data_IF_420958461124
#
_entry.id   IF_420958461124
#
_cell.length_a   1.000
_cell.length_b   1.000
_cell.length_c   1.000
_cell.angle_alpha   90.00
_cell.angle_beta   90.00
_cell.angle_gamma   90.00
#
_symmetry.space_group_name_H-M   'P 1'
#
loop_
_entity.id
_entity.type
_entity.pdbx_description
1 polymer ?
#
# COMPACT_ATOMS: atom_id res chain seq x y z
N UNK A 1 -0.26 6.63 -23.72
CA UNK A 1 0.72 6.45 -22.56
C UNK A 1 2.03 6.16 -22.84
N UNK A 2 2.90 6.43 -22.35
CA UNK A 2 4.73 5.79 -22.71
C UNK A 2 4.68 4.10 -22.06
N UNK A 3 5.38 3.30 -22.64
CA UNK A 3 5.09 2.06 -22.40
C UNK A 3 5.90 2.09 -20.85
N UNK A 4 6.56 2.30 -20.86
CA UNK A 4 7.54 2.26 -19.47
C UNK A 4 6.53 3.13 -18.60
N UNK A 5 6.13 4.17 -18.94
CA UNK A 5 5.24 4.42 -17.35
C UNK A 5 3.76 3.63 -17.19
N UNK A 6 4.01 3.10 -18.00
CA UNK A 6 2.23 2.55 -18.36
C UNK A 6 2.81 1.40 -16.93
N UNK A 7 4.16 0.53 -17.59
CA UNK A 7 4.70 -0.40 -17.00
C UNK A 7 4.85 -0.11 -15.55
N UNK A 8 5.56 1.00 -15.10
CA UNK A 8 5.67 1.54 -13.66
C UNK A 8 4.47 1.47 -12.74
N UNK A 9 3.34 1.99 -13.77
CA UNK A 9 2.00 2.10 -12.86
C UNK A 9 1.35 0.75 -12.78
N UNK A 10 1.55 -0.25 -13.84
CA UNK A 10 1.35 -1.47 -13.72
C UNK A 10 2.14 -2.21 -12.54
N UNK A 11 3.20 -2.04 -12.02
CA UNK A 11 4.13 -2.82 -11.40
C UNK A 11 3.80 -2.15 -9.37
N UNK A 12 3.25 0.02 -9.32
CA UNK A 12 3.00 0.27 -8.33
C UNK A 12 1.56 -0.39 -8.20
N UNK A 13 0.55 -0.80 -8.70
CA UNK A 13 -0.35 -1.67 -8.59
C UNK A 13 -0.96 -2.72 -8.15
N UNK A 14 0.57 -3.43 -8.64
CA UNK A 14 0.78 -4.46 -8.44
C UNK A 14 0.96 -5.16 -7.08
N UNK A 15 2.20 -3.69 -6.08
CA UNK A 15 2.67 -3.89 -5.73
C UNK A 15 1.25 -3.78 -4.49
N UNK A 16 0.53 -2.51 -4.58
CA UNK A 16 -0.25 -2.28 -3.70
C UNK A 16 -1.20 -3.65 -3.48
N UNK A 17 -1.38 -4.09 -4.21
CA UNK A 17 -2.38 -5.14 -4.39
C UNK A 17 -1.67 -6.48 -3.61
N UNK A 18 -0.56 -6.58 -3.79
CA UNK A 18 0.10 -7.42 -3.06
C UNK A 18 0.25 -7.31 -1.64
N UNK A 19 0.34 -5.70 -1.24
CA UNK A 19 0.29 -5.73 0.15
C UNK A 19 -0.96 -6.05 0.73
N UNK A 20 -2.11 -5.65 -0.02
CA UNK A 20 -3.53 -6.12 0.32
C UNK A 20 -3.47 -7.67 0.80
N UNK A 21 -2.92 -8.56 0.42
CA UNK A 21 -2.97 -9.86 0.98
C UNK A 21 -2.44 -10.40 1.63
N UNK A 22 -2.75 -11.57 2.74
CA UNK A 22 -1.93 -11.92 3.72
C UNK A 22 -0.63 -12.37 3.48
N UNK A 23 -0.35 -13.36 2.48
CA UNK A 23 1.19 -13.99 1.75
C UNK A 23 1.83 -13.40 0.74
N UNK A 24 3.05 -13.40 0.67
CA UNK A 24 4.05 -12.42 -0.32
C UNK A 24 3.81 -12.96 -1.73
N UNK A 25 3.21 -13.99 -1.78
CA UNK A 25 3.05 -14.85 -3.26
C UNK A 25 1.80 -14.66 -4.04
N UNK A 26 1.57 -13.92 -4.49
CA UNK A 26 0.22 -13.99 -5.35
C UNK A 26 -0.01 -13.78 -6.35
N UNK A 27 -0.74 -14.12 -7.23
CA UNK A 27 -0.75 -13.77 -8.88
C UNK A 27 -2.07 -12.99 -9.17
N UNK A 28 -2.01 -11.75 -10.04
CA UNK A 28 -3.37 -11.04 -9.84
C UNK A 28 -3.49 -11.10 -11.30
N UNK A 29 -4.43 -10.90 -12.01
CA UNK A 29 -4.99 -11.36 -13.14
C UNK A 29 -4.56 -9.97 -13.97
N UNK A 30 -4.06 -10.17 -14.95
CA UNK A 30 -3.35 -8.40 -15.59
C UNK A 30 -5.08 -7.36 -15.95
N UNK A 31 -5.75 -7.67 -16.19
CA UNK A 31 -7.41 -6.88 -16.46
C UNK A 31 -7.59 -6.50 -14.74
N UNK A 32 -7.40 -6.99 -13.89
CA UNK A 32 -7.84 -6.60 -12.68
C UNK A 32 -6.77 -5.95 -12.70
N UNK A 33 -5.38 -6.01 -12.38
CA UNK A 33 -4.60 -4.67 -12.36
C UNK A 33 -4.20 -3.72 -13.00
N UNK A 34 -5.17 -3.89 -14.52
CA UNK A 34 -4.84 -2.72 -15.73
C UNK A 34 -6.05 -2.15 -15.02
N UNK A 35 -7.30 -2.41 -14.30
CA UNK A 35 -8.93 -1.65 -14.18
C UNK A 35 -8.63 -0.93 -13.06
N UNK A 36 -7.48 -0.78 -12.33
CA UNK A 36 -6.89 -0.16 -11.14
C UNK A 36 -6.35 0.99 -11.07
N UNK A 37 -5.32 0.95 -12.54
CA UNK A 37 -4.64 2.07 -13.23
C UNK A 37 -5.67 3.16 -14.30
N UNK A 38 -7.06 2.45 -14.56
CA UNK A 38 -7.52 2.95 -15.36
C UNK A 38 -7.20 2.46 -17.19
N UNK A 39 -6.38 1.98 -17.13
CA UNK A 39 -5.99 1.01 -18.20
C UNK A 39 -6.60 -0.38 -18.76
N UNK A 40 -7.29 -0.25 -20.24
CA UNK A 40 -8.33 -1.38 -20.54
C UNK A 40 -7.96 -1.62 -21.19
N UNK A 41 -6.82 -1.09 -22.30
CA UNK A 41 -6.20 -1.85 -23.71
C UNK A 41 -5.33 -3.54 -23.18
N UNK A 42 -6.24 -4.32 -23.37
CA UNK A 42 -5.00 -5.68 -23.13
C UNK A 42 -3.98 -5.78 -23.92
N UNK A 43 -3.41 -5.25 -24.99
CA UNK A 43 -2.56 -4.90 -25.96
C UNK A 43 -1.46 -3.94 -25.51
N UNK A 44 -1.97 -3.43 -24.87
CA UNK A 44 -0.52 -2.28 -23.93
C UNK A 44 -0.48 -3.05 -22.77
N UNK A 45 -1.41 -3.38 -21.70
CA UNK A 45 -1.26 -4.57 -20.78
C UNK A 45 -0.33 -5.25 -20.73
N UNK A 46 -0.75 -5.58 -21.93
CA UNK A 46 0.46 -7.28 -22.25
C UNK A 46 1.61 -6.99 -22.54
N UNK A 47 1.86 -5.65 -23.21
CA UNK A 47 3.33 -5.54 -23.64
C UNK A 47 3.86 -4.85 -22.20
N UNK A 48 3.25 -3.90 -21.93
CA UNK A 48 4.01 -3.02 -20.26
C UNK A 48 4.22 -4.73 -19.17
N UNK A 49 3.17 -5.71 -19.35
CA UNK A 49 3.50 -6.46 -18.28
C UNK A 49 5.20 -7.38 -18.67
N UNK A 50 5.17 -7.65 -19.97
CA UNK A 50 6.77 -8.37 -20.51
C UNK A 50 7.60 -7.64 -20.33
N UNK A 51 7.59 -5.91 -20.26
CA UNK A 51 8.58 -5.16 -19.42
C UNK A 51 8.86 -5.94 -18.33
N UNK A 52 8.53 -5.51 -17.77
CA UNK A 52 8.43 -5.64 -16.09
C UNK A 52 8.86 -7.30 -16.17
N UNK A 53 8.65 -8.18 -16.70
CA UNK A 53 9.20 -9.52 -16.31
C UNK A 53 10.54 -9.56 -17.20
N UNK A 54 10.69 -9.20 -18.14
CA UNK A 54 12.22 -8.63 -18.83
C UNK A 54 12.97 -8.26 -17.59
N UNK A 55 12.59 -7.34 -17.28
CA UNK A 55 12.99 -6.38 -16.43
C UNK A 55 13.17 -7.17 -14.68
N UNK A 56 13.43 -7.98 -14.82
CA UNK A 56 13.19 -9.09 -13.33
C UNK A 56 11.71 -8.45 -12.38
N UNK A 57 10.72 -7.25 -12.41
CA UNK A 57 10.34 -6.62 -11.38
C UNK A 57 8.94 -7.64 -11.27
N UNK A 58 8.41 -8.25 -12.00
CA UNK A 58 7.37 -9.33 -12.14
C UNK A 58 7.75 -10.53 -12.90
N UNK A 59 6.86 -11.73 -11.94
CA UNK A 59 7.01 -12.84 -12.79
C UNK A 59 5.81 -12.89 -13.31
N UNK A 60 5.04 -13.31 -14.58
CA UNK A 60 4.31 -13.75 -15.49
C UNK A 60 3.77 -14.98 -15.67
N UNK A 61 2.31 -15.47 -15.76
CA UNK A 61 1.99 -16.99 -15.91
C UNK A 61 0.66 -16.88 -16.30
N UNK A 62 0.51 -17.42 -17.49
CA UNK A 62 -0.13 -17.78 -18.25
C UNK A 62 -0.44 -19.55 -18.38
N UNK A 63 -1.36 -19.73 -18.03
CA UNK A 63 -2.23 -20.97 -18.66
C UNK A 63 -3.30 -21.14 -19.74
N UNK A 64 -2.91 -21.99 -20.61
CA UNK A 64 -3.89 -22.68 -21.75
C UNK A 64 -5.31 -21.92 -21.52
N UNK A 65 -5.37 -21.83 -20.18
CA UNK A 65 -7.20 -22.00 -19.66
C UNK A 65 -7.40 -20.58 -18.56
N UNK A 66 -6.59 -19.56 -18.68
CA UNK A 66 -6.34 -18.17 -17.51
C UNK A 66 -6.10 -17.15 -18.36
N UNK A 67 -6.46 -16.40 -18.33
CA UNK A 67 -5.99 -14.86 -18.42
C UNK A 67 -4.26 -14.44 -17.65
N UNK A 68 -3.40 -14.13 -18.72
CA UNK A 68 -2.38 -13.33 -17.95
C UNK A 68 -2.32 -12.92 -16.65
N UNK A 69 -1.51 -13.50 -15.71
CA UNK A 69 -1.30 -13.02 -14.40
C UNK A 69 0.01 -12.79 -14.08
N UNK A 70 0.14 -11.93 -13.52
CA UNK A 70 1.44 -11.19 -12.59
C UNK A 70 1.73 -11.19 -11.44
N UNK A 71 2.59 -11.65 -10.94
CA UNK A 71 3.51 -11.70 -9.37
C UNK A 71 4.11 -10.89 -9.07
N UNK A 72 4.61 -9.59 -8.10
CA UNK A 72 5.41 -8.51 -8.23
C UNK A 72 6.97 -9.62 -7.47
N UNK A 73 7.96 -9.50 -7.97
CA UNK A 73 8.96 -9.78 -7.31
C UNK A 73 9.87 -8.55 -6.00
N UNK A 74 10.85 -9.50 -5.28
CA UNK A 74 11.64 -8.74 -4.41
C UNK A 74 12.16 -7.49 -5.00
N UNK A 75 12.80 -7.40 -6.08
CA UNK A 75 13.34 -6.35 -6.93
C UNK A 75 12.27 -5.23 -7.41
N UNK A 76 11.14 -6.07 -7.35
CA UNK A 76 9.83 -4.99 -8.34
C UNK A 76 9.81 -3.82 -7.11
N UNK A 77 9.14 -4.57 -5.79
CA UNK A 77 9.00 -3.91 -4.53
C UNK A 77 10.25 -2.56 -4.30
N UNK A 78 11.48 -3.12 -4.47
CA UNK A 78 12.39 -1.79 -3.78
C UNK A 78 12.43 -1.33 -4.61
N UNK A 79 12.27 -1.52 -6.49
CA UNK A 79 12.30 -0.38 -7.10
C UNK A 79 11.09 0.61 -7.28
N UNK A 80 9.57 0.04 -7.13
CA UNK A 80 8.37 0.96 -6.61
C UNK A 80 8.80 1.57 -5.00
N UNK A 81 9.29 1.06 -3.84
CA UNK A 81 9.82 1.55 -2.69
C UNK A 81 10.58 3.22 -2.90
N UNK A 82 11.92 2.93 -4.17
CA UNK A 82 12.80 3.80 -4.66
C UNK A 82 12.00 5.16 -5.65
N UNK A 83 10.98 4.84 -5.86
CA UNK A 83 9.98 5.61 -6.73
C UNK A 83 10.13 5.74 -8.33
N UNK A 84 10.71 4.66 -8.93
CA UNK A 84 10.75 4.59 -9.98
C UNK A 84 11.66 5.35 -10.82
N UNK A 85 11.82 5.14 -12.15
CA UNK A 85 12.87 6.06 -12.96
C UNK A 85 11.68 6.67 -14.04
N UNK A 86 9.94 7.05 -13.70
CA UNK A 86 9.73 7.73 -15.22
C UNK A 86 8.84 8.37 -14.04
N UNK A 87 9.04 8.56 -12.76
CA UNK A 87 8.32 9.24 -11.98
C UNK A 87 6.74 9.51 -11.87
N UNK A 88 6.15 8.56 -12.41
CA UNK A 88 4.64 8.30 -12.74
C UNK A 88 4.28 8.11 -11.58
N UNK A 89 5.09 6.96 -10.67
CA UNK A 89 4.81 6.25 -9.35
C UNK A 89 4.62 7.44 -8.03
N UNK A 90 5.44 8.25 -7.90
CA UNK A 90 5.39 9.48 -7.36
C UNK A 90 4.17 10.41 -7.81
N UNK A 91 3.43 10.49 -9.04
CA UNK A 91 2.30 11.07 -9.59
C UNK A 91 1.39 10.50 -8.92
N UNK A 92 1.14 9.38 -9.23
CA UNK A 92 0.39 8.88 -8.90
C UNK A 92 -0.07 8.20 -7.40
N UNK A 93 0.83 7.87 -6.45
CA UNK A 93 0.75 8.39 -5.16
C UNK A 93 0.38 9.27 -4.41
N UNK A 94 0.59 10.41 -5.27
CA UNK A 94 0.30 11.63 -4.53
C UNK A 94 -1.29 12.12 -5.40
N UNK A 95 -1.66 12.02 -6.49
CA UNK A 95 -2.85 11.76 -6.91
C UNK A 95 -3.59 10.81 -7.79
N UNK A 96 -4.04 9.80 -7.57
CA UNK A 96 -4.45 8.43 -8.24
C UNK A 96 -5.66 8.72 -8.79
N UNK A 97 -6.33 9.33 -8.73
CA UNK A 97 -7.63 10.00 -9.33
C UNK A 97 -6.93 10.53 -10.78
N UNK A 98 -6.35 11.60 -10.63
CA UNK A 98 -5.41 12.37 -11.79
C UNK A 98 -4.23 11.69 -13.20
N UNK A 99 -4.34 10.78 -12.65
CA UNK A 99 -3.69 9.62 -13.58
C UNK A 99 -4.19 8.68 -14.14
N UNK A 100 -5.11 8.48 -13.22
CA UNK A 100 -6.30 7.43 -13.98
C UNK A 100 -6.89 8.43 -15.02
N UNK A 101 -7.57 9.92 -14.52
CA UNK A 101 -8.15 10.51 -15.71
C UNK A 101 -7.03 10.70 -17.19
N UNK A 102 -5.97 10.91 -16.68
CA UNK A 102 -4.67 10.83 -18.23
C UNK A 102 -4.89 9.90 -18.67
N UNK A 103 -5.03 8.43 -18.04
CA UNK A 103 -5.03 7.25 -18.58
C UNK A 103 -6.00 6.85 -19.36
N UNK A 104 -7.09 6.77 -18.71
CA UNK A 104 -8.88 6.78 -19.41
C UNK A 104 -8.24 8.10 -20.29
N UNK A 105 -8.28 9.42 -20.76
CA UNK A 105 -8.48 10.22 -21.41
C UNK A 105 -7.46 9.72 -22.91
N UNK A 106 -6.62 8.88 -22.92
CA UNK A 106 -5.61 9.13 -24.04
C UNK A 106 -6.30 7.59 -24.90
N UNK A 107 -7.18 7.30 -24.84
CA UNK A 107 -8.18 6.47 -25.42
C UNK A 107 -8.93 7.09 -26.51
N UNK A 108 -9.33 8.38 -26.20
CA UNK A 108 -9.85 9.31 -26.79
C UNK A 108 -9.19 10.50 -27.31
N UNK A 109 -8.04 10.42 -28.73
CA UNK A 109 -7.65 11.75 -28.77
C UNK A 109 -8.15 12.23 -30.23
N UNK A 110 -8.35 13.63 -30.86
CA UNK A 110 -7.33 14.45 -30.37
C UNK A 110 -7.24 16.12 -30.16
N UNK A 111 -6.87 17.40 -30.20
CA UNK A 111 -5.91 17.14 -29.19
C UNK A 111 -6.32 19.22 -28.71
N UNK A 112 -5.18 19.90 -28.31
CA UNK A 112 -5.29 20.90 -27.77
C UNK A 112 -5.66 21.07 -26.07
N UNK A 113 -4.74 21.86 -25.10
CA UNK A 113 -4.49 22.97 -24.90
C UNK A 113 -3.40 22.89 -23.46
N UNK A 114 -2.57 23.97 -23.92
CA UNK A 114 -1.84 24.09 -22.77
C UNK A 114 -2.44 25.37 -21.85
N UNK A 115 -2.10 24.64 -20.54
CA UNK A 115 -2.52 25.49 -19.41
C UNK A 115 -1.32 25.87 -18.34
N UNK A 116 -0.86 26.28 -17.94
CA UNK A 116 0.23 26.78 -16.83
C UNK A 116 -0.92 27.30 -15.97
N UNK A 117 -0.51 26.51 -14.57
CA UNK A 117 -1.15 27.67 -13.41
C UNK A 117 0.18 27.00 -12.28
N UNK A 118 1.01 28.35 -12.15
CA UNK A 118 1.74 28.12 -11.00
C UNK A 118 0.97 28.99 -9.71
N UNK A 119 1.05 27.71 -8.65
CA UNK A 119 0.48 28.75 -6.81
C UNK A 119 1.18 27.88 -6.03
N UNK A 120 2.56 28.41 -5.67
CA UNK A 120 2.68 28.39 -4.05
C UNK A 120 1.95 28.88 -3.37
N UNK A 121 1.30 28.09 -2.06
CA UNK A 121 1.71 28.23 -0.62
C UNK A 121 1.78 27.53 0.52
N UNK A 122 2.83 27.71 1.66
CA UNK A 122 3.01 26.64 2.61
C UNK A 122 1.86 26.15 3.55
N UNK A 123 2.19 25.69 4.91
CA UNK A 123 2.54 24.60 5.34
C UNK A 123 2.05 23.50 6.19
N UNK A 124 1.58 22.84 6.02
CA UNK A 124 0.91 21.35 7.26
C UNK A 124 1.59 20.67 7.95
N UNK A 125 3.27 20.86 8.24
CA UNK A 125 4.46 19.75 8.71
C UNK A 125 4.30 19.72 10.00
N UNK A 126 3.55 20.84 10.50
CA UNK A 126 4.32 20.74 12.31
C UNK A 126 3.08 19.81 13.59
N UNK A 127 1.69 19.81 13.04
CA UNK A 127 1.31 18.88 13.61
C UNK A 127 1.20 17.11 13.48
N UNK A 128 1.78 17.07 12.04
CA UNK A 128 1.69 15.67 12.00
C UNK A 128 3.00 14.66 13.00
N UNK A 129 3.81 15.98 13.29
CA UNK A 129 4.84 15.15 14.07
C UNK A 129 4.29 14.61 15.55
N UNK A 130 3.70 15.02 15.95
CA UNK A 130 3.07 15.11 17.24
C UNK A 130 2.23 13.61 17.55
N UNK A 131 1.58 13.65 16.39
CA UNK A 131 0.68 12.25 16.52
C UNK A 131 0.97 11.17 16.16
N UNK A 132 2.34 11.16 15.21
CA UNK A 132 2.99 10.07 15.21
C UNK A 132 3.90 9.55 16.55
N UNK A 133 4.47 10.69 17.33
CA UNK A 133 5.15 10.57 18.36
C UNK A 133 4.13 9.94 19.55
N UNK A 134 2.99 10.33 19.73
CA UNK A 134 2.04 9.63 20.90
C UNK A 134 1.47 8.43 20.28
N UNK A 135 1.23 8.00 18.84
CA UNK A 135 1.10 6.60 18.83
C UNK A 135 1.86 5.55 18.39
N UNK A 136 3.21 6.16 18.34
CA UNK A 136 4.56 4.90 18.80
C UNK A 136 4.94 5.12 20.47
N UNK A 137 4.12 5.87 21.42
CA UNK A 137 4.54 5.90 22.52
C UNK A 137 3.32 4.98 23.33
N UNK A 138 2.46 5.20 22.64
CA UNK A 138 1.13 4.00 23.29
C UNK A 138 1.35 2.75 22.78
N UNK A 139 1.78 2.53 21.41
CA UNK A 139 2.68 1.67 21.15
C UNK A 139 3.93 0.76 21.93
N UNK A 140 4.66 1.68 21.94
CA UNK A 140 5.46 0.83 23.20
C UNK A 140 5.00 0.66 24.75
N UNK A 141 4.05 1.17 24.78
CA UNK A 141 3.43 0.70 25.85
C UNK A 141 2.81 -0.23 26.43
N UNK A 142 1.83 -0.57 25.29
CA UNK A 142 1.39 -1.93 25.07
C UNK A 142 1.92 -3.05 25.06
N UNK A 143 3.57 -2.96 24.10
CA UNK A 143 4.59 -3.77 24.43
C UNK A 143 5.13 -4.05 25.55
N UNK A 144 5.57 -2.99 26.61
CA UNK A 144 6.24 -3.02 27.54
C UNK A 144 5.09 -3.86 28.45
N UNK A 145 3.35 -3.56 28.47
CA UNK A 145 2.29 -4.34 29.24
C UNK A 145 2.63 -5.72 28.95
N UNK A 146 2.92 -5.86 27.95
CA UNK A 146 2.69 -7.62 27.27
C UNK A 146 4.02 -8.09 27.54
N UNK A 147 4.94 -7.65 27.91
CA UNK A 147 6.50 -8.14 28.12
C UNK A 147 6.43 -8.18 30.02
N UNK A 148 5.64 -7.50 30.68
CA UNK A 148 5.67 -6.93 32.34
C UNK A 148 4.29 -7.97 32.84
N UNK A 149 3.93 -8.33 31.83
CA UNK A 149 2.37 -8.75 33.08
C UNK A 149 2.55 -10.78 32.84
N UNK A 150 2.96 -10.74 34.09
CA UNK A 150 3.15 -12.59 34.44
C UNK A 150 1.57 -13.49 34.36
N UNK A 151 0.52 -12.71 34.08
CA UNK A 151 -0.45 -13.24 34.45
C UNK A 151 -1.00 -13.80 32.85
N UNK A 152 -0.10 -13.26 31.45
CA UNK A 152 -0.54 -14.15 30.29
C UNK A 152 0.00 -15.18 30.07
N UNK A 153 -0.61 -16.38 29.55
CA UNK A 153 -0.07 -17.61 29.21
C UNK A 153 1.36 -17.04 27.88
N UNK A 154 2.75 -17.42 28.22
CA UNK A 154 3.53 -17.88 26.88
C UNK A 154 3.14 -17.34 25.69
N UNK A 155 2.40 -17.94 25.44
CA UNK A 155 2.38 -18.59 23.78
C UNK A 155 0.99 -17.34 23.20
N UNK A 156 0.30 -16.87 24.39
CA UNK A 156 -0.74 -16.08 23.99
C UNK A 156 0.20 -14.85 24.09
N UNK A 157 0.87 -14.68 24.82
CA UNK A 157 1.97 -13.07 24.63
C UNK A 157 2.63 -13.22 23.61
N UNK A 158 3.04 -14.08 22.91
CA UNK A 158 4.13 -14.39 21.50
C UNK A 158 3.72 -14.12 20.34
N UNK A 159 1.83 -14.81 20.34
CA UNK A 159 0.96 -14.09 19.64
C UNK A 159 0.38 -12.49 19.06
N UNK A 160 0.57 -12.23 20.70
CA UNK A 160 0.28 -11.07 20.68
C UNK A 160 1.35 -9.93 20.42
N UNK A 161 2.46 -10.56 20.70
CA UNK A 161 3.50 -9.30 20.31
C UNK A 161 3.94 -9.55 18.80
N UNK A 162 3.43 -10.74 18.14
CA UNK A 162 3.91 -10.53 16.74
C UNK A 162 2.11 -9.71 16.21
N UNK A 163 1.04 -9.65 16.86
CA UNK A 163 -0.32 -9.09 16.10
C UNK A 163 0.48 -7.52 17.00
N UNK A 164 1.09 -6.89 17.76
CA UNK A 164 1.91 -6.10 17.67
C UNK A 164 2.49 -5.25 16.87
N UNK A 165 3.33 -5.85 16.38
CA UNK A 165 4.47 -5.93 15.39
C UNK A 165 4.24 -5.58 13.95
N UNK A 166 3.05 -6.74 13.79
CA UNK A 166 1.99 -6.27 12.53
C UNK A 166 1.03 -4.92 12.86
N UNK A 167 0.54 -4.68 14.04
CA UNK A 167 -0.05 -3.23 14.11
C UNK A 167 1.02 -2.14 13.85
N UNK A 168 2.17 -2.34 14.05
CA UNK A 168 3.30 -1.01 14.21
C UNK A 168 3.58 -1.00 12.56
N UNK A 169 3.33 -2.08 11.63
CA UNK A 169 3.73 -1.86 10.45
C UNK A 169 2.25 -1.36 9.90
N UNK A 170 1.16 -1.54 10.01
CA UNK A 170 0.41 -1.35 9.73
C UNK A 170 0.12 0.06 9.60
N UNK A 171 0.37 0.60 10.87
CA UNK A 171 0.59 2.30 11.21
C UNK A 171 1.45 3.33 10.66
N UNK A 172 2.36 2.47 10.38
CA UNK A 172 3.56 3.02 9.68
C UNK A 172 3.40 3.19 8.29
N UNK A 173 2.21 3.04 7.74
CA UNK A 173 2.33 2.75 6.61
C UNK A 173 1.00 4.40 5.56
N UNK A 174 1.82 4.70 4.55
CA UNK A 174 0.80 5.59 4.41
C UNK A 174 -0.41 5.38 3.80
N UNK A 175 -0.53 4.21 3.58
CA UNK A 175 -2.33 3.41 3.17
C UNK A 175 -2.37 2.92 4.48
N UNK A 176 -3.14 2.81 5.36
CA UNK A 176 -4.00 1.64 6.17
C UNK A 176 -4.95 1.37 5.51
N UNK A 177 -4.33 -0.56 5.69
CA UNK A 177 -5.52 -1.38 5.60
C UNK A 177 -6.52 -1.16 6.85
N UNK A 178 -7.28 -0.40 6.83
CA UNK A 178 -8.14 -0.31 8.46
C UNK A 178 -8.69 -1.47 8.68
N UNK A 179 -9.24 -2.67 8.03
CA UNK A 179 -10.13 -4.08 8.54
C UNK A 179 -9.26 -4.35 9.18
N UNK A 180 -7.78 -5.00 8.12
CA UNK A 180 -6.66 -5.29 9.33
C UNK A 180 -6.10 -5.01 10.42
N UNK A 181 -6.18 -3.20 10.81
CA UNK A 181 -5.96 -2.78 11.82
C UNK A 181 -6.88 -3.25 13.02
N UNK A 182 -8.10 -2.43 12.25
CA UNK A 182 -9.42 -3.24 13.36
C UNK A 182 -9.06 -4.71 14.01
N UNK A 183 -8.88 -5.83 12.88
CA UNK A 183 -8.97 -6.80 13.20
C UNK A 183 -7.67 -6.77 14.01
N UNK A 184 -6.30 -6.87 14.36
CA UNK A 184 -5.34 -6.89 14.99
C UNK A 184 -6.08 -6.17 16.43
N UNK A 185 -6.95 -4.76 16.44
CA UNK A 185 -7.31 -4.27 17.40
C UNK A 185 -8.06 -5.31 18.42
N UNK A 186 -8.68 -5.74 17.90
CA UNK A 186 -10.24 -6.73 18.20
C UNK A 186 -8.97 -8.30 19.04
N UNK A 187 -8.24 -8.59 18.21
CA UNK A 187 -7.22 -9.80 18.85
C UNK A 187 -6.15 -9.21 20.42
N UNK A 188 -5.60 -8.06 20.10
CA UNK A 188 -5.55 -7.48 21.31
C UNK A 188 -6.17 -7.24 22.36
N UNK A 189 -7.46 -6.82 21.68
CA UNK A 189 -8.54 -6.90 23.10
C UNK A 189 -9.03 -7.89 23.68
N UNK A 190 -8.40 -8.67 23.56
CA UNK A 190 -8.90 -10.52 24.16
C UNK A 190 -7.74 -10.51 25.19
N UNK A 191 -6.47 -9.64 25.76
CA UNK A 191 -5.86 -9.30 26.80
C UNK A 191 -6.63 -7.81 27.94
N UNK A 192 -7.55 -8.45 28.82
CA UNK A 192 -7.65 -7.26 29.50
C UNK A 192 -6.69 -6.39 29.74
N UNK A 193 -5.50 -6.27 30.41
CA UNK A 193 -4.80 -5.56 30.44
C UNK A 193 -4.21 -4.46 29.08
N UNK A 194 -4.81 -5.18 28.18
CA UNK A 194 -4.01 -3.98 27.20
C UNK A 194 -5.18 -2.87 26.73
N UNK A 195 -6.62 -3.35 27.39
CA UNK A 195 -7.73 -2.59 27.20
C UNK A 195 -7.83 -1.18 27.06
N UNK A 196 -6.91 -0.77 28.22
CA UNK A 196 -6.87 1.13 28.81
C UNK A 196 -5.90 1.72 27.64
N UNK A 197 -4.71 0.91 27.19
CA UNK A 197 -3.79 1.11 25.84
C UNK A 197 -4.73 1.19 24.66
N UNK A 198 -5.62 0.64 24.39
CA UNK A 198 -5.90 0.36 23.10
C UNK A 198 -7.16 1.22 22.96
N UNK A 199 -7.63 1.42 23.61
CA UNK A 199 -8.49 2.93 24.18
C UNK A 199 -7.98 3.87 23.24
N UNK A 200 -6.64 4.70 24.05
CA UNK A 200 -5.74 5.54 24.17
C UNK A 200 -5.58 5.39 22.75
N UNK A 201 -5.02 4.31 22.18
CA UNK A 201 -5.04 4.38 20.62
C UNK A 201 -5.89 4.57 19.55
N UNK A 202 -7.40 3.95 20.21
CA UNK A 202 -8.28 3.81 19.34
C UNK A 202 -8.73 5.86 19.14
N UNK A 203 -8.49 6.27 20.03
CA UNK A 203 -8.48 7.92 20.24
C UNK A 203 -7.89 8.60 19.59
N UNK A 204 -6.21 7.75 18.78
CA UNK A 204 -5.70 8.25 18.21
C UNK A 204 -6.09 8.40 16.70
N UNK A 205 -6.50 6.68 16.64
CA UNK A 205 -6.43 6.28 15.60
C UNK A 205 -7.85 7.17 14.80
N UNK A 206 -8.77 7.71 15.57
CA UNK A 206 -10.03 8.14 15.12
C UNK A 206 -9.58 9.92 14.75
N UNK A 207 -8.30 10.23 14.72
CA UNK A 207 -8.25 11.88 14.49
C UNK A 207 -7.15 11.48 12.62
N UNK A 208 -6.61 9.89 12.09
CA UNK A 208 -6.46 10.11 11.25
C UNK A 208 -7.50 9.43 10.08
N UNK A 209 -8.54 8.96 10.73
CA UNK A 209 -10.08 8.96 9.74
C UNK A 209 -10.13 10.67 9.21
#
# INVERSE_FOLDING_TARGET
>A
MDLMALAELLLVSLYDLSEEQPHSYFFFQLDQIGTRVGATDMEQLTKAAHILEDRGFAMLSASPLSILSAMISSDGISFVESGGETGIIKTYRNNPREVIDIVCKEVQAPPESVSNSIQEDIPATVQALSLNETMQTILSRIGSVLADDSSIITTVREDAIKDLESLKIQLSRSSQNWRLVEMLLDALAEIPSLLPSLKDLALVLRRLE
#
